data_IF_481079018355
#
_entry.id   IF_481079018355
#
_cell.length_a   1.000
_cell.length_b   1.000
_cell.length_c   1.000
_cell.angle_alpha   90.00
_cell.angle_beta   90.00
_cell.angle_gamma   90.00
#
_symmetry.space_group_name_H-M   'P 1'
#
loop_
_entity.id
_entity.type
_entity.pdbx_description
1 polymer ?
#
# COMPACT_ATOMS: atom_id res chain seq x y z
N UNK A 1 -6.66 -13.93 39.18
CA UNK A 1 -5.99 -14.59 38.53
C UNK A 1 -4.99 -13.47 38.24
N UNK A 2 -3.48 -13.42 37.72
CA UNK A 2 -3.13 -11.98 36.97
C UNK A 2 -3.64 -12.44 35.10
N UNK A 3 -4.05 -11.25 35.38
CA UNK A 3 -4.60 -11.21 33.95
C UNK A 3 -3.57 -11.64 32.36
N UNK A 4 -3.85 -12.34 31.74
CA UNK A 4 -2.56 -12.52 30.77
C UNK A 4 -2.02 -11.65 30.17
N UNK A 5 -1.06 -11.66 29.46
CA UNK A 5 -0.32 -10.45 28.87
C UNK A 5 -0.57 -10.06 27.88
N UNK A 6 -1.07 -10.67 26.75
CA UNK A 6 -2.72 -10.61 25.58
C UNK A 6 -3.46 -9.20 25.76
N UNK A 7 -3.60 -10.06 27.29
CA UNK A 7 -5.15 -9.21 27.67
C UNK A 7 -4.68 -7.45 28.45
N UNK A 8 -3.65 -7.89 29.01
CA UNK A 8 -2.68 -6.30 29.47
C UNK A 8 -2.49 -5.60 28.33
N UNK A 9 -1.98 -6.24 27.46
CA UNK A 9 -1.40 -5.10 26.20
C UNK A 9 -2.56 -4.64 25.28
N UNK A 10 -3.57 -5.64 24.96
CA UNK A 10 -4.82 -5.34 24.19
C UNK A 10 -6.06 -4.76 24.41
N UNK A 11 -6.63 -5.89 25.50
CA UNK A 11 -8.15 -5.01 25.98
C UNK A 11 -7.86 -3.63 26.90
N UNK A 12 -6.73 -2.69 26.61
CA UNK A 12 -7.34 -1.16 27.16
C UNK A 12 -6.47 -0.34 26.42
N UNK A 13 -6.77 0.60 25.80
CA UNK A 13 -6.87 1.42 24.76
C UNK A 13 -5.83 2.16 25.32
N UNK A 14 -6.07 2.84 27.16
CA UNK A 14 -4.77 3.46 27.15
C UNK A 14 -3.58 2.71 27.27
N UNK A 15 -3.72 1.52 28.01
CA UNK A 15 -2.39 1.03 28.19
C UNK A 15 -1.23 0.40 26.65
N UNK A 16 -1.93 0.25 25.83
CA UNK A 16 -1.40 0.22 24.31
C UNK A 16 -1.11 0.84 23.83
N UNK A 17 -2.04 2.92 24.30
CA UNK A 17 -1.09 3.66 23.74
C UNK A 17 0.03 4.22 24.60
N UNK A 18 -0.65 3.86 25.73
CA UNK A 18 1.13 4.47 26.77
C UNK A 18 2.57 3.58 25.91
N UNK A 19 2.14 1.95 25.50
CA UNK A 19 3.08 1.33 25.28
C UNK A 19 4.04 1.70 23.85
N UNK A 20 2.70 2.50 23.19
CA UNK A 20 3.26 2.95 21.92
C UNK A 20 3.91 4.36 21.75
N UNK A 21 3.63 5.08 22.86
CA UNK A 21 4.27 6.16 23.27
C UNK A 21 5.44 6.12 23.59
N UNK A 22 6.11 4.72 24.23
CA UNK A 22 7.15 4.59 24.53
C UNK A 22 8.26 4.04 23.63
N UNK A 23 7.59 3.63 22.70
CA UNK A 23 8.81 2.59 21.38
C UNK A 23 9.82 3.81 21.01
N UNK A 24 9.33 5.39 21.07
CA UNK A 24 10.05 6.42 20.50
C UNK A 24 10.89 6.87 22.01
N UNK A 25 11.53 6.49 22.82
CA UNK A 25 11.92 6.03 24.30
C UNK A 25 11.19 7.00 25.32
N UNK A 26 11.89 7.45 26.45
CA UNK A 26 10.98 7.33 27.78
C UNK A 26 10.22 8.74 27.39
N UNK A 27 9.19 8.20 28.39
CA UNK A 27 8.27 9.84 28.30
C UNK A 27 7.95 10.04 29.80
N UNK A 28 7.42 11.10 30.33
CA UNK A 28 6.63 11.66 31.34
C UNK A 28 5.27 10.97 31.68
N UNK A 29 4.87 11.45 32.70
CA UNK A 29 3.30 11.65 33.03
C UNK A 29 2.50 12.40 32.23
N UNK A 30 3.33 14.07 32.39
CA UNK A 30 2.58 14.44 31.77
C UNK A 30 2.47 14.86 30.54
N UNK A 31 3.55 14.14 29.49
CA UNK A 31 3.12 13.79 27.98
C UNK A 31 2.76 12.55 27.62
N UNK A 32 2.03 11.89 28.98
CA UNK A 32 0.90 11.07 28.70
C UNK A 32 -0.21 11.23 28.62
N UNK A 33 -0.39 12.41 29.50
CA UNK A 33 -1.78 12.97 29.71
C UNK A 33 -1.86 13.96 28.59
N UNK A 34 -1.12 15.00 28.59
CA UNK A 34 -1.09 15.39 27.15
C UNK A 34 -1.55 14.77 25.58
N UNK A 35 -0.74 13.75 25.63
CA UNK A 35 -0.68 13.10 23.70
C UNK A 35 -2.08 12.44 23.84
N UNK A 36 -2.70 11.40 25.25
CA UNK A 36 -3.64 10.47 25.31
C UNK A 36 -5.30 10.96 25.60
N UNK A 37 -4.74 12.35 25.71
CA UNK A 37 -6.15 13.78 26.31
C UNK A 37 -6.78 13.37 27.62
N UNK A 38 -6.72 12.88 28.74
CA UNK A 38 -6.70 11.99 29.88
C UNK A 38 -6.04 12.57 31.34
N UNK A 39 -7.00 11.87 32.27
CA UNK A 39 -6.51 12.25 33.55
C UNK A 39 -5.38 11.37 34.09
N UNK A 40 -4.63 12.12 35.32
CA UNK A 40 -3.90 11.29 35.98
C UNK A 40 -4.64 10.02 36.81
N UNK A 41 -5.40 10.73 37.28
CA UNK A 41 -6.56 9.85 38.03
C UNK A 41 -7.08 8.15 37.47
N UNK A 42 -7.08 8.63 35.92
CA UNK A 42 -7.69 7.27 35.11
C UNK A 42 -6.22 6.61 34.56
N UNK A 43 -5.39 6.98 34.19
CA UNK A 43 -3.54 6.55 33.65
C UNK A 43 -3.19 5.72 34.67
N UNK A 44 -2.96 6.53 35.54
CA UNK A 44 -2.10 6.22 36.89
C UNK A 44 -2.23 4.66 37.06
N UNK A 45 -3.57 4.14 37.29
CA UNK A 45 -3.69 2.50 37.67
C UNK A 45 -3.20 1.86 36.23
N UNK A 46 -3.50 2.21 35.16
CA UNK A 46 -3.25 1.67 34.10
C UNK A 46 -1.38 1.30 34.02
N UNK A 47 -0.94 2.51 33.92
CA UNK A 47 0.35 2.43 34.18
C UNK A 47 1.27 1.37 34.97
N UNK A 48 0.28 1.54 36.44
CA UNK A 48 1.17 0.36 37.93
C UNK A 48 0.76 -1.02 36.81
N UNK A 49 -0.59 -1.13 36.37
CA UNK A 49 -0.96 -2.41 36.07
C UNK A 49 0.71 -2.94 34.78
N UNK A 50 1.12 -2.22 34.12
CA UNK A 50 2.29 -2.39 32.98
C UNK A 50 3.58 -2.61 34.06
N UNK A 51 3.88 -1.99 34.94
CA UNK A 51 4.79 -2.05 35.66
C UNK A 51 4.73 -3.51 36.42
N UNK A 52 3.38 -4.00 37.07
CA UNK A 52 3.19 -5.07 37.48
C UNK A 52 3.65 -6.49 37.12
N UNK A 53 3.21 -6.01 35.51
CA UNK A 53 3.09 -7.20 34.44
C UNK A 53 4.83 -6.77 34.03
N UNK A 54 6.34 -6.53 34.51
CA UNK A 54 7.22 -5.83 33.57
C UNK A 54 7.23 -5.19 32.42
N UNK A 55 6.27 -4.37 31.89
CA UNK A 55 6.09 -3.87 30.58
C UNK A 55 7.16 -3.18 30.93
N UNK A 56 6.90 -1.89 31.66
CA UNK A 56 7.77 -1.19 31.92
C UNK A 56 8.52 -0.68 33.52
N UNK A 57 8.93 0.00 33.15
CA UNK A 57 10.04 1.36 34.45
C UNK A 57 10.05 2.02 34.64
N UNK A 58 9.76 3.02 35.57
CA UNK A 58 9.60 4.11 36.47
C UNK A 58 11.11 4.63 36.94
N UNK A 59 12.30 5.46 36.33
CA UNK A 59 13.08 6.19 36.67
C UNK A 59 13.42 7.18 36.56
N UNK A 60 13.36 8.51 37.44
CA UNK A 60 13.84 10.03 37.43
C UNK A 60 12.62 10.97 36.49
N UNK A 61 11.51 10.29 37.29
CA UNK A 61 9.68 11.12 36.93
C UNK A 61 9.61 10.24 35.46
N UNK A 62 10.00 9.50 34.80
CA UNK A 62 10.05 8.80 33.56
C UNK A 62 9.86 7.69 33.11
N UNK A 63 8.59 7.25 32.61
CA UNK A 63 8.83 5.86 32.21
C UNK A 63 9.37 5.22 30.78
N UNK A 64 9.91 3.99 31.04
CA UNK A 64 10.67 3.36 29.65
C UNK A 64 10.47 2.35 29.51
N UNK A 65 10.59 1.48 28.73
CA UNK A 65 10.35 0.39 28.03
C UNK A 65 11.41 -1.09 28.93
N UNK A 66 11.06 -1.88 29.45
CA UNK A 66 11.82 -2.87 29.66
C UNK A 66 12.22 -3.91 28.52
N UNK A 67 13.45 -4.82 28.87
CA UNK A 67 13.73 -5.51 27.45
C UNK A 67 12.54 -6.38 27.08
N UNK A 68 11.47 -6.66 27.82
CA UNK A 68 10.49 -7.39 27.89
C UNK A 68 9.24 -6.32 27.12
N UNK A 69 9.23 -5.38 27.78
CA UNK A 69 8.69 -4.13 27.09
C UNK A 69 8.55 -3.85 25.42
N UNK A 70 9.79 -4.08 24.98
CA UNK A 70 10.83 -3.42 24.05
C UNK A 70 10.34 -4.67 23.19
N UNK A 71 10.68 -6.04 23.37
CA UNK A 71 10.69 -7.24 22.81
C UNK A 71 8.60 -7.08 22.04
N UNK A 72 8.02 -7.15 22.84
CA UNK A 72 7.01 -6.92 22.84
C UNK A 72 6.47 -5.60 21.68
N UNK A 73 6.75 -3.90 22.13
CA UNK A 73 6.28 -3.36 21.58
C UNK A 73 6.45 -2.87 19.71
N UNK A 74 7.60 -4.19 19.60
CA UNK A 74 7.87 -4.24 18.14
C UNK A 74 6.82 -4.85 16.88
N UNK A 75 6.95 -6.16 17.49
CA UNK A 75 5.62 -6.36 16.96
C UNK A 75 3.96 -6.32 17.29
N UNK A 76 3.77 -5.62 18.31
CA UNK A 76 2.63 -5.44 18.32
C UNK A 76 2.27 -3.79 17.26
N UNK A 77 3.55 -3.12 17.68
CA UNK A 77 3.29 -2.28 16.82
C UNK A 77 2.96 -2.01 15.02
N UNK A 78 4.09 -3.13 14.35
CA UNK A 78 3.36 -3.68 13.15
C UNK A 78 2.16 -4.20 13.25
N UNK A 79 1.90 -5.48 13.90
CA UNK A 79 0.24 -5.48 14.27
C UNK A 79 -0.67 -4.63 13.84
N UNK A 80 -0.23 -3.63 14.91
CA UNK A 80 -1.55 -2.35 14.79
C UNK A 80 -1.06 -1.28 13.85
N UNK A 81 0.10 -1.16 13.29
CA UNK A 81 0.01 -0.67 12.06
C UNK A 81 -0.30 -1.66 10.56
N UNK A 82 -0.78 -2.88 10.57
CA UNK A 82 -1.64 -3.52 9.72
C UNK A 82 -3.28 -3.33 9.79
N UNK A 83 -3.41 -3.46 11.25
CA UNK A 83 -4.95 -3.05 11.19
C UNK A 83 -5.31 -2.07 10.81
N UNK A 84 -4.48 -0.49 11.19
CA UNK A 84 -5.26 0.10 10.77
C UNK A 84 -5.24 0.81 9.39
N UNK A 85 -4.73 -0.21 8.42
CA UNK A 85 -4.47 -0.20 6.89
C UNK A 85 -6.31 -0.69 6.70
N UNK A 86 -6.49 -1.92 7.45
CA UNK A 86 -7.97 -2.41 7.19
C UNK A 86 -9.16 -1.78 7.71
N UNK A 87 -8.96 -1.35 8.80
CA UNK A 87 -9.92 -0.49 9.68
C UNK A 87 -10.07 0.90 8.64
N UNK A 88 -9.42 1.65 7.92
CA UNK A 88 -9.54 2.67 7.30
C UNK A 88 -10.39 2.28 6.10
N UNK A 89 -10.99 1.16 5.73
CA UNK A 89 -11.74 0.74 4.94
C UNK A 89 -12.12 -0.90 5.09
N UNK A 90 -12.66 -1.37 5.55
CA UNK A 90 -12.57 -2.81 6.20
C UNK A 90 -13.63 -3.24 4.82
N UNK A 91 -14.32 -2.68 4.46
CA UNK A 91 -15.24 -3.28 3.05
C UNK A 91 -14.51 -3.52 2.01
N UNK A 92 -14.01 -2.67 1.79
CA UNK A 92 -13.26 -2.31 1.05
C UNK A 92 -11.92 -3.87 0.96
N UNK A 93 -11.01 -3.88 1.14
CA UNK A 93 -10.66 -5.01 1.28
C UNK A 93 -11.30 -6.30 1.86
N UNK A 94 -12.02 -6.07 2.49
CA UNK A 94 -13.30 -7.57 2.59
C UNK A 94 -13.36 -8.33 1.45
N UNK A 95 -13.63 -6.92 0.56
CA UNK A 95 -14.88 -7.36 -0.40
C UNK A 95 -13.91 -7.69 -1.58
N UNK A 96 -12.60 -7.06 -1.47
CA UNK A 96 -11.44 -6.85 -2.67
C UNK A 96 -10.67 -8.50 -2.58
N UNK A 97 -9.84 -9.09 -3.70
CA UNK A 97 -9.27 -10.01 -3.56
C UNK A 97 -7.71 -9.07 -3.87
N UNK A 98 -7.18 -9.71 -2.58
CA UNK A 98 -5.91 -9.68 -2.05
C UNK A 98 -4.45 -10.48 -1.93
N UNK A 99 -4.91 -11.93 -2.64
CA UNK A 99 -4.46 -13.07 -2.81
C UNK A 99 -3.20 -12.92 -3.90
N UNK A 100 -2.98 -12.60 -4.58
CA UNK A 100 -2.21 -11.82 -5.82
C UNK A 100 -1.22 -11.41 -5.10
N UNK A 101 -0.65 -11.04 -3.84
CA UNK A 101 0.25 -9.80 -3.23
C UNK A 101 1.22 -10.93 -2.62
N UNK A 102 2.35 -11.07 -3.39
CA UNK A 102 3.33 -11.95 -2.84
C UNK A 102 3.72 -12.01 -1.12
N UNK A 103 3.59 -13.29 -0.21
CA UNK A 103 3.98 -12.93 1.13
C UNK A 103 4.94 -12.69 1.85
N UNK A 104 6.10 -11.62 1.35
CA UNK A 104 6.95 -10.61 2.05
C UNK A 104 6.33 -9.42 1.67
N UNK A 105 5.47 -8.76 0.28
CA UNK A 105 4.86 -7.72 0.44
C UNK A 105 3.45 -8.03 1.42
N UNK A 106 2.88 -9.05 1.62
CA UNK A 106 1.86 -8.78 2.27
C UNK A 106 2.12 -8.74 3.89
N UNK A 107 2.90 -9.66 4.09
CA UNK A 107 3.65 -9.15 5.54
C UNK A 107 3.74 -7.39 5.83
N UNK A 108 3.90 -6.41 4.76
CA UNK A 108 4.35 -5.14 4.80
C UNK A 108 3.22 -4.76 3.84
N UNK A 109 1.90 -5.03 4.41
CA UNK A 109 0.73 -4.20 3.79
C UNK A 109 0.75 -2.75 4.58
N UNK A 110 0.97 -2.65 5.66
CA UNK A 110 1.34 -1.25 6.48
C UNK A 110 1.98 -0.31 6.01
N UNK A 111 2.96 -0.75 4.53
CA UNK A 111 3.42 0.13 4.07
C UNK A 111 2.50 1.28 2.90
N UNK A 112 1.39 0.63 2.61
CA UNK A 112 0.59 1.08 2.27
C UNK A 112 -0.13 2.22 3.07
N UNK A 113 -0.11 2.65 4.37
CA UNK A 113 -0.59 3.50 4.93
C UNK A 113 -1.16 4.31 4.68
N UNK A 114 -2.17 5.30 4.59
CA UNK A 114 -2.20 6.77 4.29
C UNK A 114 -3.10 6.61 2.69
N UNK A 115 -3.40 5.63 2.34
CA UNK A 115 -3.80 5.38 1.23
C UNK A 115 -5.28 6.00 1.08
N UNK A 116 -6.15 6.60 -0.20
CA UNK A 116 -7.45 6.53 0.31
C UNK A 116 -7.88 5.83 -1.10
N UNK A 117 -9.22 5.99 -1.02
CA UNK A 117 -10.11 4.69 -2.10
C UNK A 117 -11.12 5.81 -2.88
N UNK A 118 -10.38 5.85 -3.72
CA UNK A 118 -11.04 7.07 -4.93
C UNK A 118 -12.13 5.90 -5.73
N UNK A 119 -13.70 6.69 -5.79
CA UNK A 119 -14.58 5.96 -6.81
C UNK A 119 -14.64 6.99 -7.36
N UNK A 120 -14.05 6.84 -8.76
CA UNK A 120 -14.47 8.20 -10.19
C UNK A 120 -15.56 7.87 -10.44
N UNK A 121 -16.13 8.98 -10.87
CA UNK A 121 -17.75 9.59 -11.55
C UNK A 121 -17.66 9.24 -13.11
N UNK A 122 -18.37 8.83 -13.50
CA UNK A 122 -18.65 7.84 -15.06
C UNK A 122 -17.97 8.54 -15.99
N UNK A 123 -17.81 9.85 -15.73
CA UNK A 123 -17.45 10.94 -16.83
C UNK A 123 -15.93 10.52 -16.44
N UNK A 124 -15.21 10.31 -15.56
CA UNK A 124 -13.59 10.21 -15.08
C UNK A 124 -13.17 8.66 -15.48
N UNK A 125 -13.99 7.88 -15.68
CA UNK A 125 -13.08 6.35 -15.65
C UNK A 125 -12.20 6.37 -16.76
N UNK A 126 -12.04 6.72 -17.39
CA UNK A 126 -11.34 6.50 -18.57
C UNK A 126 -9.88 7.70 -18.26
N UNK A 127 -10.26 8.74 -16.89
CA UNK A 127 -8.93 9.77 -16.81
C UNK A 127 -8.10 9.64 -16.25
N UNK A 128 -8.02 8.40 -15.21
CA UNK A 128 -6.94 8.37 -14.44
C UNK A 128 -5.80 8.73 -14.55
N UNK A 129 -5.32 8.48 -15.73
CA UNK A 129 -4.14 8.67 -16.42
C UNK A 129 -3.32 10.62 -16.12
N UNK A 130 -4.74 11.27 -16.46
CA UNK A 130 -4.65 12.96 -15.96
C UNK A 130 -4.52 13.72 -14.38
N UNK A 131 -5.17 12.45 -13.12
CA UNK A 131 -5.55 13.12 -12.10
C UNK A 131 -5.00 13.29 -11.17
N UNK A 132 -3.79 12.13 -11.56
CA UNK A 132 -2.90 12.43 -10.32
C UNK A 132 -1.37 13.22 -10.92
N UNK A 133 -1.19 13.55 -12.07
CA UNK A 133 0.01 14.07 -12.48
C UNK A 133 0.14 15.28 -12.91
N UNK A 134 -0.95 16.17 -12.57
CA UNK A 134 -1.18 17.76 -12.67
C UNK A 134 0.03 18.46 -12.46
N UNK A 135 0.82 18.51 -11.34
CA UNK A 135 1.88 19.19 -11.08
C UNK A 135 2.95 18.91 -10.79
N UNK A 136 3.32 17.45 -11.58
CA UNK A 136 4.14 16.44 -11.08
C UNK A 136 4.82 15.99 -12.69
N UNK A 137 5.86 16.05 -12.64
CA UNK A 137 6.71 15.27 -14.19
C UNK A 137 7.06 14.25 -13.61
N UNK A 138 7.20 12.74 -14.12
CA UNK A 138 7.42 11.53 -13.87
C UNK A 138 8.83 11.53 -15.13
N UNK A 139 9.67 10.68 -15.26
CA UNK A 139 10.34 10.56 -16.09
C UNK A 139 10.25 8.78 -16.53
N UNK A 140 9.47 7.89 -15.53
CA UNK A 140 9.33 6.56 -15.60
C UNK A 140 7.21 6.26 -15.71
N UNK A 141 6.83 5.76 -16.41
CA UNK A 141 5.80 5.14 -15.40
C UNK A 141 5.91 3.49 -15.71
N UNK A 142 5.86 2.70 -14.32
CA UNK A 142 5.25 1.29 -14.44
C UNK A 142 3.90 0.87 -14.50
N UNK A 143 3.85 -0.20 -15.08
CA UNK A 143 1.77 -0.48 -15.63
C UNK A 143 2.06 -2.08 -15.46
N UNK A 144 1.27 -2.68 -14.57
CA UNK A 144 1.01 -4.73 -14.54
C UNK A 144 -0.46 -4.29 -15.04
N UNK A 145 -1.42 -4.77 -16.07
CA UNK A 145 -2.86 -4.28 -16.38
C UNK A 145 -3.52 -5.83 -17.17
N UNK A 146 -4.61 -6.08 -16.90
CA UNK A 146 -5.23 -7.04 -17.69
C UNK A 146 -6.29 -6.15 -18.90
N UNK A 147 -6.02 -4.64 -18.58
CA UNK A 147 -7.35 -4.35 -19.64
C UNK A 147 -6.33 -3.16 -20.64
N UNK A 148 -7.23 -2.53 -21.46
CA UNK A 148 -6.21 -1.65 -22.02
C UNK A 148 -7.80 -0.58 -22.19
N UNK A 149 -6.85 0.74 -21.71
CA UNK A 149 -7.77 2.16 -22.27
C UNK A 149 -8.39 2.51 -23.91
N UNK A 150 -9.79 2.81 -24.04
CA UNK A 150 -10.29 2.99 -25.44
C UNK A 150 -9.58 4.19 -25.50
N UNK A 151 -9.04 5.28 -25.59
CA UNK A 151 -7.96 6.10 -25.67
C UNK A 151 -6.91 6.02 -25.59
N UNK A 152 -6.11 4.50 -25.25
CA UNK A 152 -4.48 4.31 -25.15
C UNK A 152 -4.10 4.87 -26.49
N UNK A 153 -4.56 5.12 -27.19
CA UNK A 153 -3.65 6.27 -28.56
C UNK A 153 -3.30 7.38 -28.09
N UNK A 154 -3.89 8.44 -27.45
CA UNK A 154 -3.76 9.64 -27.03
C UNK A 154 -2.51 9.10 -25.55
N UNK A 155 -3.31 8.58 -25.00
CA UNK A 155 -2.49 8.81 -23.47
C UNK A 155 -1.08 8.11 -23.73
N UNK A 156 -1.04 6.98 -24.72
CA UNK A 156 0.46 6.45 -25.24
C UNK A 156 1.23 7.65 -25.78
N UNK A 157 0.64 8.34 -26.85
CA UNK A 157 1.52 9.52 -27.80
C UNK A 157 1.48 10.69 -26.64
N UNK A 158 0.66 11.30 -26.12
CA UNK A 158 1.07 12.03 -25.49
C UNK A 158 2.44 11.98 -23.97
N UNK A 159 2.62 10.48 -23.42
CA UNK A 159 3.26 10.51 -22.49
C UNK A 159 4.75 9.99 -23.32
N UNK A 160 4.94 9.33 -24.94
CA UNK A 160 6.16 9.22 -25.71
C UNK A 160 6.35 10.90 -26.02
N UNK A 161 6.00 11.71 -26.45
CA UNK A 161 5.43 13.12 -26.96
C UNK A 161 6.58 13.82 -25.68
N UNK A 162 6.15 13.50 -24.63
CA UNK A 162 6.41 14.04 -23.35
C UNK A 162 8.21 13.28 -23.16
N UNK A 163 8.81 12.66 -23.71
CA UNK A 163 9.83 11.56 -23.05
C UNK A 163 9.70 10.83 -22.18
N UNK A 164 8.71 9.84 -21.64
CA UNK A 164 8.02 9.77 -20.42
C UNK A 164 8.50 8.13 -20.72
N UNK A 165 8.96 7.24 -20.29
CA UNK A 165 9.19 5.87 -20.47
C UNK A 165 8.61 5.37 -20.25
N UNK A 166 7.75 4.48 -20.62
CA UNK A 166 6.22 3.57 -19.86
C UNK A 166 6.95 1.85 -19.90
N UNK A 167 6.93 1.41 -18.86
CA UNK A 167 6.86 -0.19 -18.90
C UNK A 167 5.89 -0.51 -18.73
N UNK A 168 5.47 -1.63 -19.66
CA UNK A 168 3.76 -1.91 -19.55
C UNK A 168 3.85 -4.12 -19.69
N UNK A 169 3.61 -4.15 -18.58
CA UNK A 169 3.18 -5.63 -18.27
C UNK A 169 1.89 -5.82 -18.43
N UNK A 170 1.35 -6.88 -19.68
CA UNK A 170 0.48 -7.05 -20.23
C UNK A 170 -0.13 -8.67 -19.29
N UNK A 171 -1.21 -9.04 -19.36
CA UNK A 171 -1.67 -10.27 -19.35
C UNK A 171 -1.16 -11.22 -20.79
N UNK A 172 -1.58 -12.67 -20.98
CA UNK A 172 -1.38 -13.28 -21.97
C UNK A 172 -2.49 -12.91 -23.67
N UNK A 173 -3.75 -12.58 -22.63
CA UNK A 173 -4.98 -12.62 -23.03
C UNK A 173 -5.16 -10.86 -23.93
N UNK A 174 -4.88 -10.10 -22.74
CA UNK A 174 -4.56 -8.35 -23.61
C UNK A 174 -3.60 -8.65 -24.38
N UNK A 175 -2.42 -9.43 -24.54
CA UNK A 175 -1.40 -9.45 -25.70
C UNK A 175 -2.17 -9.85 -26.87
N UNK A 176 -2.66 -10.63 -27.11
CA UNK A 176 -3.56 -11.37 -28.40
C UNK A 176 -4.61 -10.20 -28.48
N UNK A 177 -5.26 -9.75 -27.52
CA UNK A 177 -6.23 -8.27 -28.29
C UNK A 177 -5.12 -7.49 -28.77
N UNK A 178 -3.94 -6.97 -28.08
CA UNK A 178 -3.11 -5.98 -28.65
C UNK A 178 -2.81 -6.50 -30.03
N UNK A 179 -2.27 -7.57 -30.80
CA UNK A 179 -1.65 -8.43 -31.91
C UNK A 179 -2.56 -8.34 -32.50
N UNK A 180 -4.23 -8.41 -32.19
CA UNK A 180 -5.20 -8.71 -33.39
C UNK A 180 -5.62 -7.49 -33.85
N UNK A 181 -5.86 -6.46 -33.13
CA UNK A 181 -6.25 -5.44 -32.98
C UNK A 181 -5.35 -3.84 -33.28
N UNK A 182 -4.58 -3.93 -32.76
CA UNK A 182 -3.92 -2.31 -32.28
C UNK A 182 -1.84 -2.45 -32.68
N UNK A 183 -1.94 -3.83 -33.00
CA UNK A 183 -0.33 -4.21 -33.40
C UNK A 183 0.67 -3.02 -34.47
N UNK A 184 -0.37 -2.63 -35.39
CA UNK A 184 0.80 -1.40 -35.96
C UNK A 184 0.99 -0.32 -34.91
N UNK A 185 0.25 0.22 -34.03
CA UNK A 185 0.27 1.12 -32.97
C UNK A 185 0.92 1.04 -32.31
N UNK A 186 1.38 -0.44 -31.27
CA UNK A 186 1.91 -1.02 -30.52
C UNK A 186 3.13 -0.88 -31.24
N UNK A 187 3.39 -1.73 -31.80
CA UNK A 187 4.97 -1.43 -32.61
C UNK A 187 5.42 -0.29 -33.35
N UNK A 188 4.45 1.03 -33.48
CA UNK A 188 5.26 2.10 -33.54
C UNK A 188 5.73 2.60 -32.02
N UNK A 189 5.12 2.11 -30.82
CA UNK A 189 5.15 2.77 -29.58
C UNK A 189 6.94 2.05 -29.37
N UNK A 190 6.71 0.85 -29.30
CA UNK A 190 7.76 0.04 -28.84
C UNK A 190 9.12 0.88 -29.89
N UNK A 191 9.21 1.13 -30.66
CA UNK A 191 9.81 1.29 -31.83
C UNK A 191 10.17 2.96 -31.10
N UNK A 192 9.56 3.89 -30.69
CA UNK A 192 9.85 5.49 -30.74
C UNK A 192 11.25 5.17 -29.56
N UNK A 193 11.43 3.98 -28.53
CA UNK A 193 12.34 3.55 -27.69
C UNK A 193 11.88 3.95 -25.90
N UNK A 194 10.63 4.58 -25.98
CA UNK A 194 10.15 5.52 -24.81
C UNK A 194 9.30 4.13 -24.29
N UNK A 195 8.75 3.30 -25.22
CA UNK A 195 7.62 1.86 -24.35
C UNK A 195 8.43 1.26 -24.78
N UNK A 196 8.28 0.18 -23.20
CA UNK A 196 8.59 -1.25 -23.06
C UNK A 196 7.53 -2.17 -22.94
N UNK A 197 7.11 -2.89 -23.59
CA UNK A 197 6.37 -3.99 -23.35
C UNK A 197 6.99 -5.15 -22.95
N UNK A 198 5.99 -5.76 -22.19
CA UNK A 198 6.29 -6.98 -21.37
C UNK A 198 4.74 -8.05 -21.30
N UNK A 199 5.11 -9.40 -21.52
CA UNK A 199 3.75 -10.64 -21.02
C UNK A 199 4.65 -11.65 -20.03
N UNK A 200 3.27 -11.04 -19.23
CA UNK A 200 3.46 -11.93 -17.78
C UNK A 200 3.12 -13.30 -18.11
N UNK A 201 3.73 -13.97 -17.39
CA UNK A 201 3.28 -15.56 -17.65
C UNK A 201 2.25 -15.99 -16.45
N UNK A 202 2.38 -15.85 -15.42
CA UNK A 202 1.33 -15.78 -14.42
C UNK A 202 0.03 -15.14 -14.59
N UNK A 203 -0.95 -15.48 -14.18
CA UNK A 203 -1.84 -14.75 -14.20
C UNK A 203 -1.88 -13.65 -13.06
N UNK A 204 -2.90 -12.46 -13.38
CA UNK A 204 -2.98 -11.21 -13.52
C UNK A 204 -4.71 -11.22 -12.43
N UNK A 205 -4.32 -10.87 -11.21
CA UNK A 205 -5.21 -11.06 -10.50
C UNK A 205 -5.99 -9.58 -10.10
N UNK A 206 -6.07 -9.04 -10.64
CA UNK A 206 -6.41 -7.62 -10.28
C UNK A 206 -6.41 -6.96 -11.69
N UNK A 207 -7.50 -5.74 -12.14
CA UNK A 207 -7.62 -4.89 -12.82
C UNK A 207 -6.46 -4.63 -13.48
N UNK A 208 -5.83 -3.31 -12.95
CA UNK A 208 -4.07 -2.88 -12.89
C UNK A 208 -3.47 -2.36 -11.46
N UNK A 209 -2.66 -2.17 -11.67
CA UNK A 209 -1.75 -1.78 -10.67
C UNK A 209 -0.76 -0.41 -11.90
N UNK A 210 -0.41 0.30 -11.33
CA UNK A 210 0.41 1.13 -11.87
C UNK A 210 1.28 2.42 -10.78
N UNK A 211 2.49 2.57 -10.64
CA UNK A 211 3.55 3.58 -10.16
C UNK A 211 4.43 4.25 -11.26
N UNK A 212 4.69 5.45 -10.49
CA UNK A 212 5.90 6.51 -10.69
C UNK A 212 6.56 7.19 -9.58
N UNK A 213 7.35 8.17 -9.98
CA UNK A 213 7.84 8.57 -8.48
C UNK A 213 7.00 9.19 -7.18
N UNK A 214 6.07 8.91 -7.32
CA UNK A 214 5.03 9.62 -6.55
C UNK A 214 3.69 9.26 -6.31
N UNK A 215 3.27 8.36 -6.83
CA UNK A 215 1.65 7.98 -6.56
C UNK A 215 1.84 6.06 -7.04
N UNK A 216 1.35 5.71 -6.20
CA UNK A 216 0.55 3.74 -6.69
C UNK A 216 -1.05 3.94 -6.77
N UNK A 217 -1.31 3.24 -7.73
CA UNK A 217 -2.73 3.21 -7.72
C UNK A 217 -3.16 1.77 -8.29
N UNK A 218 -3.93 1.27 -7.40
CA UNK A 218 -4.21 -0.16 -7.70
C UNK A 218 -5.75 -0.68 -7.69
N UNK A 219 -6.13 -0.97 -9.12
CA UNK A 219 -8.08 -1.44 -9.04
C UNK A 219 -7.52 -2.95 -8.71
N UNK A 220 -8.16 -3.39 -8.25
CA UNK A 220 -8.38 -4.98 -7.82
C UNK A 220 -9.51 -4.97 -8.33
N UNK A 221 -9.65 -6.67 -8.23
CA UNK A 221 -11.08 -7.34 -8.43
C UNK A 221 -11.99 -7.35 -7.10
N UNK A 222 -13.22 -7.17 -7.16
CA UNK A 222 -13.72 -8.03 -5.98
C UNK A 222 -13.68 -9.78 -6.24
N UNK A 223 -13.75 -10.20 -4.90
CA UNK A 223 -13.93 -11.66 -4.74
C UNK A 223 -14.59 -12.52 -5.25
N UNK A 224 -15.87 -11.95 -5.83
CA UNK A 224 -16.72 -12.33 -6.82
C UNK A 224 -16.61 -12.53 -8.32
N UNK A 225 -15.09 -11.78 -8.46
CA UNK A 225 -14.34 -11.28 -9.99
C UNK A 225 -15.21 -10.42 -10.43
N UNK A 226 -16.06 -9.40 -10.26
CA UNK A 226 -16.94 -8.42 -10.45
C UNK A 226 -15.51 -7.27 -10.74
N UNK A 227 -15.65 -6.17 -11.48
CA UNK A 227 -14.87 -5.47 -11.73
C UNK A 227 -15.37 -4.23 -11.40
N UNK A 228 -14.59 -3.17 -10.23
CA UNK A 228 -15.70 -2.05 -10.16
C UNK A 228 -14.47 -0.69 -10.33
N UNK A 229 -14.71 0.00 -10.37
CA UNK A 229 -14.07 1.26 -10.74
C UNK A 229 -12.60 2.13 -9.81
N UNK A 230 -13.38 1.45 -8.33
CA UNK A 230 -12.34 1.96 -7.43
C UNK A 230 -10.96 1.74 -6.99
N UNK A 231 -10.37 2.04 -6.60
CA UNK A 231 -9.05 2.12 -6.20
C UNK A 231 -8.17 2.64 -5.45
N UNK A 232 -7.12 2.09 -5.43
CA UNK A 232 -6.35 2.62 -3.64
C UNK A 232 -5.20 3.46 -4.45
N UNK A 233 -5.25 4.15 -3.51
CA UNK A 233 -4.15 5.38 -4.31
C UNK A 233 -3.47 6.00 -3.30
N UNK A 234 -1.78 5.69 -3.12
CA UNK A 234 -0.94 5.94 -2.14
C UNK A 234 0.03 7.08 -2.60
N UNK A 235 0.70 7.77 -1.30
CA UNK A 235 1.50 8.48 -1.93
C UNK A 235 2.84 8.43 -0.95
N UNK A 236 2.96 7.64 -0.02
CA UNK A 236 3.87 7.45 0.79
C UNK A 236 5.20 6.68 -0.05
N UNK A 237 6.12 7.56 0.42
CA UNK A 237 7.65 6.72 0.54
C UNK A 237 7.68 4.93 0.47
N UNK A 238 7.21 4.56 1.53
CA UNK A 238 7.12 3.31 2.07
C UNK A 238 6.25 2.54 0.78
N UNK A 239 4.94 3.57 0.67
CA UNK A 239 4.42 2.49 -0.58
C UNK A 239 4.95 2.09 -1.57
N UNK A 240 5.82 3.79 -1.93
CA UNK A 240 6.28 3.39 -3.75
C UNK A 240 7.58 2.59 -3.40
N UNK A 241 8.20 2.31 -2.47
CA UNK A 241 9.09 1.26 -2.66
C UNK A 241 8.27 -0.48 -2.50
N UNK A 242 6.73 -0.38 -1.56
CA UNK A 242 6.00 -1.71 -1.99
C UNK A 242 5.20 -2.10 -3.24
N UNK A 243 5.49 -0.70 -4.01
CA UNK A 243 4.86 -0.63 -5.29
C UNK A 243 5.94 -1.44 -6.10
N UNK A 244 7.53 -0.93 -6.28
CA UNK A 244 8.41 -1.27 -6.91
C UNK A 244 8.27 -2.75 -6.58
N UNK A 245 8.90 -3.42 -5.35
CA UNK A 245 9.09 -4.64 -5.42
C UNK A 245 7.70 -5.47 -5.79
N UNK A 246 6.31 -5.56 -5.66
CA UNK A 246 5.22 -5.52 -6.35
C UNK A 246 5.46 -5.91 -8.11
N UNK A 247 6.14 -4.80 -8.81
CA UNK A 247 6.09 -4.50 -10.18
C UNK A 247 7.49 -5.65 -10.34
N UNK A 248 8.77 -5.29 -9.82
CA UNK A 248 9.73 -6.48 -10.05
C UNK A 248 9.36 -7.78 -9.82
N UNK A 249 8.62 -8.60 -8.56
CA UNK A 249 7.86 -9.67 -8.33
C UNK A 249 7.10 -10.37 -10.12
N UNK A 250 6.60 -9.18 -10.73
CA UNK A 250 5.56 -9.70 -12.20
C UNK A 250 6.37 -9.17 -13.17
N UNK A 251 7.97 -8.54 -12.64
CA UNK A 251 8.74 -8.99 -14.17
C UNK A 251 9.58 -9.43 -14.37
N UNK A 252 10.10 -10.53 -13.14
CA UNK A 252 10.90 -11.79 -12.86
C UNK A 252 9.99 -13.03 -13.41
N UNK A 253 8.44 -12.85 -13.90
CA UNK A 253 7.70 -13.71 -14.57
C UNK A 253 7.24 -13.29 -15.41
N UNK A 254 7.82 -12.06 -16.19
CA UNK A 254 7.22 -11.42 -17.42
C UNK A 254 8.38 -12.19 -18.39
N UNK A 255 8.22 -12.00 -19.89
CA UNK A 255 9.28 -11.94 -20.96
C UNK A 255 9.31 -10.61 -21.85
N UNK A 256 9.96 -9.49 -22.75
CA UNK A 256 10.00 -8.98 -23.30
C UNK A 256 9.18 -9.08 -24.37
N UNK A 257 8.46 -8.38 -25.06
CA UNK A 257 7.52 -8.50 -26.47
C UNK A 257 8.59 -7.19 -27.50
N UNK A 258 9.25 -8.11 -28.12
CA UNK A 258 10.15 -7.20 -29.15
C UNK A 258 9.25 -7.04 -30.55
N UNK A 259 8.28 -8.05 -31.07
CA UNK A 259 7.76 -8.30 -32.07
C UNK A 259 6.63 -8.56 -31.67
N UNK A 260 5.15 -7.46 -32.16
CA UNK A 260 4.21 -7.49 -32.08
C UNK A 260 3.60 -7.41 -33.33
#
# INVERSE_FOLDING_TARGET
MKNGLLDVVFASEKRKNVLLLLKDGKKSMETFLEVLDTTRQALLPQIKILEEHHLLSHHDHCYELTPIGKLLIEDMSLLVSTIGVFDQAEEYWGTHNIDFIPPHLLKRLRDLKEYRIISPSVTELYSIHKSFHRDKTTQSIYKVTNFLYPDHKAIFTELIDANVTFYYIVSKELLGKIRAQHAEDFRNYILSGHFNLYVCNRDIDFLFFTFDDYHIIINLFSKDGRVDSKYVLCSTRDALEWGKELYEHYLKESAPVRDI
#
